data_IF_612899030869
#
_entry.id   IF_612899030869
#
_cell.length_a   1.000
_cell.length_b   1.000
_cell.length_c   1.000
_cell.angle_alpha   90.00
_cell.angle_beta   90.00
_cell.angle_gamma   90.00
#
_symmetry.space_group_name_H-M   'P 1'
#
loop_
_entity.id
_entity.type
_entity.pdbx_description
1 polymer ?
#
# COMPACT_ATOMS: atom_id res chain seq x y z
N UNK A 1 -21.96 5.60 3.49
CA UNK A 1 -20.97 4.95 3.66
C UNK A 1 -19.94 5.43 4.93
N UNK A 2 -19.96 4.93 5.87
CA UNK A 2 -19.48 5.45 6.91
C UNK A 2 -17.65 5.70 6.89
N UNK A 3 -17.62 6.97 6.51
CA UNK A 3 -15.94 7.25 6.43
C UNK A 3 -15.24 7.16 7.35
N UNK A 4 -14.26 6.18 7.98
CA UNK A 4 -14.32 5.65 9.21
C UNK A 4 -13.35 7.45 9.39
N UNK A 5 -13.28 7.82 10.19
CA UNK A 5 -12.36 9.12 9.96
C UNK A 5 -10.73 8.80 10.59
N UNK A 6 -9.87 8.25 9.82
CA UNK A 6 -8.38 8.15 10.25
C UNK A 6 -8.07 8.95 10.72
N UNK A 7 -7.77 8.75 11.86
CA UNK A 7 -6.78 9.66 13.33
C UNK A 7 -5.09 9.39 12.82
N UNK A 8 -4.77 10.65 13.20
CA UNK A 8 -3.58 11.06 13.24
C UNK A 8 -2.54 9.82 13.83
N UNK A 9 -2.67 9.08 14.28
CA UNK A 9 -1.84 7.89 14.70
C UNK A 9 -1.88 6.47 14.26
N UNK A 10 -3.20 6.67 12.86
CA UNK A 10 -3.53 5.70 11.96
C UNK A 10 -2.85 5.86 10.76
N UNK A 11 -3.13 7.71 10.58
CA UNK A 11 -2.01 7.90 9.19
C UNK A 11 -0.44 7.58 9.57
N UNK A 12 0.45 8.09 10.39
CA UNK A 12 1.22 7.51 10.80
C UNK A 12 1.95 6.07 10.84
N UNK A 13 0.71 5.67 11.23
CA UNK A 13 0.88 4.30 11.11
C UNK A 13 1.08 3.43 9.86
N UNK A 14 0.06 3.86 8.81
CA UNK A 14 0.37 3.70 7.48
C UNK A 14 1.55 3.93 6.68
N UNK A 15 1.64 5.26 6.48
CA UNK A 15 2.90 5.81 6.41
C UNK A 15 4.19 5.06 6.80
N UNK A 16 4.44 4.54 8.39
CA UNK A 16 5.47 3.93 8.60
C UNK A 16 5.45 2.64 7.84
N UNK A 17 3.93 1.99 7.41
CA UNK A 17 4.16 0.55 6.86
C UNK A 17 5.00 0.51 5.12
N UNK A 18 4.59 1.74 4.69
CA UNK A 18 4.73 2.09 3.50
C UNK A 18 6.32 2.08 3.38
N UNK A 19 6.92 3.15 4.34
CA UNK A 19 7.75 3.16 4.83
C UNK A 19 9.01 2.00 4.74
N UNK A 20 8.46 0.93 5.65
CA UNK A 20 9.37 -0.19 6.02
C UNK A 20 9.25 -1.02 4.70
N UNK A 21 7.99 -1.23 3.79
CA UNK A 21 8.00 -1.81 2.89
C UNK A 21 9.28 -1.83 1.72
N UNK A 22 9.10 -0.13 1.84
CA UNK A 22 10.46 0.30 0.80
C UNK A 22 11.47 0.35 0.93
N UNK A 23 11.67 0.14 2.20
CA UNK A 23 13.39 -0.70 3.13
C UNK A 23 13.43 -1.85 2.90
N UNK A 24 12.44 -2.57 3.02
CA UNK A 24 12.71 -4.06 2.66
C UNK A 24 12.97 -4.35 1.21
N UNK A 25 12.53 -3.47 0.08
CA UNK A 25 12.62 -3.84 -1.21
C UNK A 25 13.89 -3.03 -1.96
N UNK A 26 14.26 -1.95 -0.91
CA UNK A 26 15.11 -1.10 -1.14
C UNK A 26 14.72 -0.05 -2.52
N UNK A 27 14.11 0.18 -2.75
CA UNK A 27 13.18 0.89 -3.71
C UNK A 27 13.24 2.14 -3.23
N UNK A 28 13.37 2.97 -4.85
CA UNK A 28 13.39 4.29 -4.79
C UNK A 28 11.68 4.53 -4.43
N UNK A 29 11.14 6.09 -3.98
CA UNK A 29 10.25 6.35 -3.41
C UNK A 29 9.82 6.72 -5.15
N UNK A 30 8.54 6.22 -5.04
CA UNK A 30 8.12 6.65 -6.49
C UNK A 30 6.57 7.08 -5.80
N UNK A 31 5.92 8.01 -7.16
CA UNK A 31 4.81 8.69 -6.48
C UNK A 31 3.63 7.97 -6.91
N UNK A 32 4.02 6.78 -8.18
CA UNK A 32 2.78 6.08 -7.88
C UNK A 32 2.74 4.52 -7.32
N UNK A 33 3.51 4.30 -7.01
CA UNK A 33 3.65 2.96 -5.88
C UNK A 33 3.58 3.69 -4.76
N UNK A 34 3.65 4.44 -4.25
CA UNK A 34 3.10 5.87 -3.41
C UNK A 34 1.43 5.18 -3.15
N UNK A 35 1.17 5.79 -4.11
CA UNK A 35 0.04 6.05 -4.56
C UNK A 35 -1.23 4.53 -3.98
N UNK A 36 -0.19 3.79 -4.71
CA UNK A 36 -1.46 2.05 -5.17
C UNK A 36 -0.98 1.19 -3.63
N UNK A 37 -0.01 1.47 -2.87
CA UNK A 37 0.40 1.09 -1.41
C UNK A 37 -0.25 2.10 -0.59
N UNK A 38 -0.21 3.72 -0.27
CA UNK A 38 -1.07 4.23 0.19
C UNK A 38 -2.68 3.48 0.42
N UNK A 39 -3.78 3.36 -1.16
CA UNK A 39 -4.55 3.00 -0.92
C UNK A 39 -4.52 1.64 -0.73
N UNK A 40 -3.67 0.50 -1.05
CA UNK A 40 -3.83 -0.87 -0.06
C UNK A 40 -4.06 -0.73 1.26
N UNK A 41 -2.57 0.10 1.51
CA UNK A 41 -2.84 0.21 3.29
C UNK A 41 -3.97 0.74 4.19
N UNK A 42 -4.65 1.60 3.24
CA UNK A 42 -6.35 2.04 3.39
C UNK A 42 -7.63 1.09 3.45
N UNK A 43 -7.51 0.08 2.35
CA UNK A 43 -8.26 -1.09 2.33
C UNK A 43 -7.92 -1.55 2.82
N UNK A 44 -7.02 -2.60 3.61
CA UNK A 44 -6.86 -3.47 4.65
C UNK A 44 -7.16 -2.70 5.75
N UNK A 45 -7.05 -1.54 6.38
CA UNK A 45 -7.41 -0.86 7.47
C UNK A 45 -8.66 -0.84 7.91
N UNK A 46 -9.82 -0.16 6.57
CA UNK A 46 -11.31 -0.89 6.70
C UNK A 46 -11.38 -2.44 6.71
N UNK A 47 -10.64 -3.07 6.05
CA UNK A 47 -11.01 -4.85 6.50
C UNK A 47 -10.85 -5.07 7.86
N UNK A 48 -9.82 -4.00 8.88
CA UNK A 48 -9.51 -4.51 10.31
C UNK A 48 -8.46 -4.84 10.48
N UNK A 49 -7.70 -4.78 9.85
CA UNK A 49 -6.19 -4.99 9.57
C UNK A 49 -5.44 -3.52 10.46
N UNK A 50 -5.38 -3.52 12.06
CA UNK A 50 -5.15 -1.69 12.40
C UNK A 50 -3.17 -2.12 12.82
N UNK A 51 -2.26 -3.32 12.98
CA UNK A 51 -1.05 -3.32 13.08
C UNK A 51 -0.05 -3.37 11.79
N UNK A 52 0.96 -2.49 12.53
CA UNK A 52 1.99 -1.95 11.35
C UNK A 52 2.65 -3.22 10.56
N UNK A 53 2.97 -4.04 11.31
CA UNK A 53 3.39 -5.08 10.93
C UNK A 53 2.85 -6.15 10.23
N UNK A 54 1.11 -6.02 10.57
CA UNK A 54 0.02 -7.19 9.20
C UNK A 54 0.11 -6.42 7.97
N UNK A 55 -0.21 -5.36 8.25
CA UNK A 55 -0.29 -4.11 6.94
C UNK A 55 1.24 -4.25 5.98
N UNK A 56 2.28 -4.00 6.57
CA UNK A 56 3.35 -5.12 5.88
C UNK A 56 3.61 -6.17 5.57
N UNK A 57 3.15 -6.85 6.02
CA UNK A 57 3.35 -8.45 5.62
C UNK A 57 2.42 -8.65 4.55
N UNK A 58 1.39 -8.05 4.49
CA UNK A 58 -0.15 -8.69 3.61
C UNK A 58 1.00 -7.53 2.51
N UNK A 59 1.16 -6.20 2.36
CA UNK A 59 1.95 -5.56 1.09
C UNK A 59 3.21 -6.12 0.51
N UNK A 60 3.80 -6.78 0.94
CA UNK A 60 5.35 -7.52 0.80
C UNK A 60 4.78 -8.84 0.00
N UNK A 61 3.51 -9.29 0.68
CA UNK A 61 2.55 -10.68 -0.31
C UNK A 61 2.44 -10.16 -1.57
N UNK A 62 1.27 -9.15 -1.49
CA UNK A 62 0.44 -8.39 -2.55
C UNK A 62 1.65 -7.55 -3.46
N UNK A 63 2.73 -7.18 -3.23
CA UNK A 63 3.31 -6.04 -4.07
C UNK A 63 4.69 -6.86 -3.81
N UNK A 64 5.25 -7.62 -4.60
CA UNK A 64 6.76 -7.87 -4.42
C UNK A 64 7.41 -7.33 -4.91
N UNK A 65 7.81 -6.24 -4.68
CA UNK A 65 8.52 -4.85 -5.12
C UNK A 65 7.91 -4.21 -6.31
N UNK A 66 8.40 -3.18 -6.17
CA UNK A 66 7.93 -1.67 -7.18
C UNK A 66 7.38 -1.94 -8.65
N UNK A 67 8.59 -2.85 -9.30
CA UNK A 67 8.53 -3.72 -10.53
C UNK A 67 7.63 -4.00 -10.95
N UNK A 68 6.83 -5.06 -9.75
CA UNK A 68 6.01 -5.97 -9.74
C UNK A 68 4.58 -4.93 -9.43
N UNK A 69 4.05 -3.77 -9.01
CA UNK A 69 3.22 -3.24 -9.08
C UNK A 69 3.11 -2.55 -9.77
N UNK A 70 4.18 -1.83 -10.72
CA UNK A 70 3.96 -1.17 -11.91
C UNK A 70 3.35 -1.84 -13.44
N UNK A 71 3.53 -3.18 -13.39
CA UNK A 71 3.26 -4.16 -14.72
C UNK A 71 1.50 -4.45 -13.89
N UNK A 72 1.49 -4.71 -12.67
CA UNK A 72 0.01 -5.45 -12.34
C UNK A 72 -0.95 -4.02 -12.18
N UNK A 73 -0.57 -3.28 -12.43
CA UNK A 73 -1.50 -1.54 -12.95
C UNK A 73 -2.52 -2.21 -13.56
N UNK A 74 -3.49 -2.09 -13.43
CA UNK A 74 -4.56 -2.60 -14.58
C UNK A 74 -4.57 -1.34 -15.73
N UNK A 75 -3.68 -1.90 -16.65
CA UNK A 75 -3.63 -1.06 -17.56
C UNK A 75 -4.48 -2.35 -18.70
N UNK A 76 -5.71 -2.16 -18.04
CA UNK A 76 -6.95 -2.66 -19.18
C UNK A 76 -6.46 -2.94 -20.40
N UNK A 77 -5.86 -3.20 -20.96
CA UNK A 77 -5.91 -3.71 -22.43
C UNK A 77 -6.68 -2.78 -22.93
N UNK A 78 -6.55 -2.00 -23.83
CA UNK A 78 -7.07 -1.23 -25.57
C UNK A 78 -7.42 -2.64 -26.21
N UNK A 79 -8.66 -3.64 -26.46
CA UNK A 79 -9.36 -4.52 -26.93
C UNK A 79 -9.82 -3.43 -27.91
N UNK A 80 -8.83 -3.01 -28.77
CA UNK A 80 -9.32 -2.93 -30.64
C UNK A 80 -8.16 -2.70 -31.34
#
# INVERSE_FOLDING_TARGET
MLVRRIRDTEMAMLSRSVQTWYKHYKAKPDARASEMLCSAVIDLFNNGHHTQEELTSILITRYPGPTAMLTNSPTSSSVH
#
